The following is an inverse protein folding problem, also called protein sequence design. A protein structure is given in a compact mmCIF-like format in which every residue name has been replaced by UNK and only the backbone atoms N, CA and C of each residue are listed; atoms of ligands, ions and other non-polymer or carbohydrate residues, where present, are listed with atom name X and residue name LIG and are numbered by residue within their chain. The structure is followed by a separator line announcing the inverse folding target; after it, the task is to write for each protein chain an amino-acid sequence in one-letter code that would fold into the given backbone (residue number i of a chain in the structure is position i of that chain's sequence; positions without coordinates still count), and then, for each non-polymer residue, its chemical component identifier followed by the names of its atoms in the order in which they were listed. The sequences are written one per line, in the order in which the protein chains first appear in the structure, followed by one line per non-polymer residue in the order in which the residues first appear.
data_IF_335758041892
#
_entry.id   IF_335758041892
#
_cell.length_a   1.000
_cell.length_b   1.000
_cell.length_c   1.000
_cell.angle_alpha   90.00
_cell.angle_beta   90.00
_cell.angle_gamma   90.00
#
_symmetry.space_group_name_H-M   'P 1'
#
loop_
_entity.id
_entity.type
_entity.pdbx_description
1 polymer ?
#
# COMPACT_ATOMS: atom_id res chain seq x y z
N UNK A 1 -5.19 10.78 -26.67
CA UNK A 1 -5.93 12.44 -26.53
C UNK A 1 -6.94 12.03 -25.56
N UNK A 2 -7.20 11.76 -24.34
CA UNK A 2 -8.43 12.22 -23.07
C UNK A 2 -7.71 12.14 -22.18
N UNK A 3 -7.18 13.88 -21.77
CA UNK A 3 -7.05 13.78 -20.29
C UNK A 3 -8.27 13.43 -19.27
N UNK A 4 -8.20 12.80 -18.80
CA UNK A 4 -9.90 12.31 -17.63
C UNK A 4 -9.24 13.16 -16.02
N UNK A 5 -10.34 14.36 -16.29
CA UNK A 5 -9.74 15.49 -14.94
C UNK A 5 -9.84 14.81 -13.98
N UNK A 6 -10.50 13.76 -13.46
CA UNK A 6 -10.32 12.55 -12.30
C UNK A 6 -9.02 12.02 -12.17
N UNK A 7 -8.87 11.54 -13.13
CA UNK A 7 -7.29 10.93 -13.09
C UNK A 7 -6.01 11.54 -12.67
N UNK A 8 -6.06 12.78 -13.43
CA UNK A 8 -4.91 13.66 -13.00
C UNK A 8 -5.23 14.72 -11.91
N UNK A 9 -6.43 14.55 -11.09
CA UNK A 9 -6.81 15.02 -9.48
C UNK A 9 -6.59 13.94 -8.81
N UNK A 10 -6.83 12.35 -9.41
CA UNK A 10 -6.39 11.66 -8.41
C UNK A 10 -4.89 11.38 -8.14
N UNK A 11 -4.47 11.62 -9.28
CA UNK A 11 -2.88 11.50 -9.09
C UNK A 11 -1.92 12.53 -8.62
N UNK A 12 -2.38 13.65 -8.76
CA UNK A 12 -1.79 14.82 -7.56
C UNK A 12 -1.93 14.77 -5.97
N UNK A 13 -3.57 14.52 -6.31
CA UNK A 13 -3.92 14.25 -4.32
C UNK A 13 -2.68 12.55 -4.25
N UNK A 14 -3.17 11.88 -4.62
CA UNK A 14 -2.03 10.97 -4.23
C UNK A 14 -0.75 11.40 -3.78
N UNK A 15 0.26 11.69 -4.93
CA UNK A 15 1.27 11.99 -4.50
C UNK A 15 1.42 13.55 -3.35
N UNK A 16 0.66 14.11 -3.33
CA UNK A 16 0.03 15.04 -1.89
C UNK A 16 0.16 14.52 -0.75
N UNK A 17 -0.45 13.53 -0.42
CA UNK A 17 -0.65 12.06 0.71
C UNK A 17 0.90 11.55 0.60
N UNK A 18 1.60 11.48 -0.50
CA UNK A 18 3.19 10.63 -0.46
C UNK A 18 3.65 11.55 0.16
N UNK A 19 4.00 12.69 -0.30
CA UNK A 19 5.13 13.16 0.87
C UNK A 19 4.28 13.47 2.05
N UNK A 20 3.71 13.56 2.83
CA UNK A 20 3.55 14.04 3.77
C UNK A 20 4.11 12.27 4.90
N UNK A 21 4.32 11.03 3.93
CA UNK A 21 4.97 9.98 4.76
C UNK A 21 6.30 10.00 5.03
N UNK A 22 6.84 10.00 6.03
CA UNK A 22 7.95 10.26 6.78
C UNK A 22 8.60 8.79 7.00
N UNK A 23 10.15 8.97 7.08
CA UNK A 23 10.95 7.24 7.35
C UNK A 23 10.50 6.88 8.97
N UNK A 24 10.06 8.26 9.74
CA UNK A 24 9.75 8.05 11.34
C UNK A 24 8.15 7.69 10.98
N UNK A 25 7.02 7.80 10.71
CA UNK A 25 5.91 7.52 10.72
C UNK A 25 5.76 5.95 10.53
N UNK A 26 6.70 5.36 9.40
CA UNK A 26 6.76 3.80 9.08
C UNK A 26 7.23 3.33 10.01
N UNK A 27 8.72 3.85 10.87
CA UNK A 27 9.13 2.84 11.78
C UNK A 27 8.18 3.53 12.84
N UNK A 28 7.26 3.83 13.55
CA UNK A 28 6.29 3.90 14.56
C UNK A 28 5.40 3.11 14.19
N UNK A 29 4.91 3.05 12.95
CA UNK A 29 3.99 2.34 12.63
C UNK A 29 4.31 0.78 12.16
N UNK A 30 5.10 0.42 12.35
CA UNK A 30 5.83 -0.77 12.15
C UNK A 30 6.10 -1.26 14.05
N UNK A 31 5.94 -0.68 14.46
CA UNK A 31 5.82 -1.19 15.87
C UNK A 31 4.20 -0.87 16.68
N UNK A 32 3.00 0.15 16.00
CA UNK A 32 1.97 0.08 16.89
C UNK A 32 1.15 -0.45 15.87
N UNK A 33 1.63 -0.76 14.29
CA UNK A 33 0.67 -1.42 13.77
C UNK A 33 0.25 -3.34 14.09
N UNK A 34 1.14 -3.37 15.19
CA UNK A 34 1.63 -4.67 15.20
C UNK A 34 0.08 -5.52 16.39
N UNK A 35 -1.01 -5.94 15.38
CA UNK A 35 -1.99 -6.94 16.25
C UNK A 35 -2.99 -5.42 15.96
N UNK A 36 -3.63 -4.60 14.88
CA UNK A 36 -4.08 -3.92 14.72
C UNK A 36 -4.29 -4.26 13.26
N UNK A 37 -5.75 -5.11 12.69
CA UNK A 37 -6.08 -5.73 11.68
C UNK A 37 -6.11 -4.41 10.72
N UNK A 38 -7.09 -3.69 10.98
CA UNK A 38 -6.95 -2.82 9.77
C UNK A 38 -5.86 -1.97 9.63
N UNK A 39 -4.43 -1.66 10.30
CA UNK A 39 -3.25 -1.31 10.31
C UNK A 39 -2.02 -2.29 9.32
N UNK A 40 -2.68 -3.95 9.61
CA UNK A 40 -2.39 -4.70 9.09
C UNK A 40 -2.55 -4.97 7.36
N UNK A 41 -3.43 -4.61 7.68
CA UNK A 41 -4.28 -4.69 5.94
C UNK A 41 -4.21 -3.58 5.07
N UNK A 42 -3.96 -2.01 5.66
CA UNK A 42 -3.32 -1.41 5.09
C UNK A 42 -2.16 -1.38 4.67
N UNK A 43 -1.03 -1.69 5.23
CA UNK A 43 0.50 -1.94 5.15
C UNK A 43 0.33 -3.05 4.29
N UNK A 44 -0.09 -3.96 4.00
CA UNK A 44 0.02 -5.29 3.12
C UNK A 44 -0.37 -4.75 1.51
N UNK A 45 -1.83 -3.78 1.88
CA UNK A 45 -2.68 -3.32 0.54
C UNK A 45 -1.41 -2.29 -0.29
N UNK A 46 -0.84 -1.76 0.59
CA UNK A 46 0.21 -0.47 -0.17
C UNK A 46 1.38 -1.60 -0.28
N UNK A 47 1.90 -2.58 0.23
CA UNK A 47 3.45 -3.31 -0.20
C UNK A 47 2.84 -4.41 -1.27
N UNK A 48 1.33 -4.99 -1.45
CA UNK A 48 1.47 -5.43 -2.55
C UNK A 48 1.09 -4.41 -4.15
N UNK A 49 0.77 -3.14 -4.03
CA UNK A 49 0.54 -1.90 -4.91
C UNK A 49 1.97 -1.67 -5.45
N UNK A 50 2.75 -1.78 -4.75
CA UNK A 50 3.91 -1.40 -4.99
C UNK A 50 5.09 -2.43 -5.27
N UNK A 51 4.73 -3.70 -5.41
CA UNK A 51 5.57 -5.12 -5.49
C UNK A 51 6.10 -5.39 -6.38
N UNK A 52 7.33 -4.98 -6.61
CA UNK A 52 8.12 -5.49 -7.68
C UNK A 52 8.12 -4.30 -8.83
N UNK A 53 7.62 -3.23 -8.50
CA UNK A 53 7.49 -1.53 -9.21
C UNK A 53 8.95 -1.13 -9.80
N UNK A 54 10.16 -1.45 -8.78
CA UNK A 54 11.43 -1.87 -9.27
C UNK A 54 11.80 -2.60 -7.84
N UNK A 55 13.19 -2.61 -7.96
CA UNK A 55 14.11 -3.96 -7.51
C UNK A 55 14.24 -3.77 -6.10
N UNK A 56 13.49 -2.78 -4.92
CA UNK A 56 13.41 -2.16 -3.88
C UNK A 56 12.65 -3.47 -3.02
N UNK A 57 11.31 -3.09 -3.35
CA UNK A 57 10.10 -3.57 -2.75
C UNK A 57 9.95 -5.21 -2.86
N UNK A 58 10.74 -5.94 -3.34
CA UNK A 58 10.16 -7.66 -3.75
C UNK A 58 9.88 -8.16 -2.94
N UNK A 59 7.94 -8.63 -3.22
CA UNK A 59 7.56 -9.52 -2.52
C UNK A 59 6.36 -10.34 -3.58
N UNK A 60 5.69 -11.26 -3.31
CA UNK A 60 5.39 -12.30 -4.10
C UNK A 60 4.27 -12.52 -3.56
N UNK A 61 3.32 -12.11 -4.54
CA UNK A 61 1.44 -11.35 -4.32
C UNK A 61 1.36 -13.55 -3.62
N UNK A 62 1.50 -14.12 -4.50
CA UNK A 62 1.16 -15.31 -3.94
C UNK A 62 1.73 -16.27 -2.78
N UNK A 63 2.55 -15.53 -1.85
CA UNK A 63 3.20 -16.30 -0.68
C UNK A 63 2.61 -15.59 0.61
N UNK A 64 1.52 -14.78 -0.10
CA UNK A 64 1.24 -13.39 1.09
C UNK A 64 -0.12 -14.27 1.66
N UNK A 65 -0.35 -14.46 2.88
CA UNK A 65 -1.20 -15.36 3.86
C UNK A 65 -2.23 -14.44 3.95
N UNK A 66 -3.39 -14.42 3.09
CA UNK A 66 -4.59 -13.25 3.81
C UNK A 66 -5.12 -13.30 5.36
N UNK A 67 -4.68 -14.13 6.07
CA UNK A 67 -5.47 -14.58 7.27
C UNK A 67 -3.97 -14.00 8.13
N UNK A 68 -2.76 -13.74 7.89
CA UNK A 68 -1.55 -13.40 8.36
C UNK A 68 -0.89 -12.25 7.53
N UNK A 69 -1.41 -11.31 7.45
CA UNK A 69 -0.73 -10.53 6.07
C UNK A 69 0.12 -9.46 6.16
N UNK A 70 0.50 -9.09 7.96
CA UNK A 70 1.88 -8.66 8.48
C UNK A 70 2.89 -8.78 8.35
N UNK A 71 3.07 -10.49 8.75
CA UNK A 71 4.79 -10.27 7.95
C UNK A 71 5.22 -10.28 6.56
N UNK A 72 4.34 -10.39 5.54
CA UNK A 72 4.57 -10.10 4.32
C UNK A 72 4.60 -8.34 4.49
N UNK A 73 3.56 -7.70 4.57
CA UNK A 73 4.18 -6.16 4.94
C UNK A 73 5.06 -5.30 5.72
N UNK A 74 5.83 -6.20 6.67
CA UNK A 74 6.95 -6.40 7.34
C UNK A 74 8.23 -5.86 6.60
N UNK A 75 8.29 -7.29 5.53
CA UNK A 75 9.53 -7.52 4.49
C UNK A 75 9.62 -5.85 3.78
N UNK A 76 8.55 -5.42 3.62
CA UNK A 76 8.57 -4.01 3.02
C UNK A 76 9.02 -2.85 3.54
N UNK A 77 7.99 -3.29 4.45
CA UNK A 77 8.76 -1.60 5.98
C UNK A 77 9.68 -2.02 6.51
N UNK A 78 10.80 -2.75 6.14
CA UNK A 78 12.17 -3.20 7.08
C UNK A 78 12.95 -2.36 6.08
N UNK A 79 12.82 -1.79 5.10
CA UNK A 79 13.74 -0.41 4.51
C UNK A 79 12.09 0.53 4.05
N UNK A 80 12.38 1.57 5.01
CA UNK A 80 11.24 2.44 4.95
C UNK A 80 11.48 3.37 3.93
N UNK A 81 13.24 3.69 3.72
CA UNK A 81 13.59 4.92 2.65
C UNK A 81 13.28 4.06 1.57
N UNK A 82 13.38 3.10 0.95
CA UNK A 82 13.05 2.12 -0.33
C UNK A 82 11.65 2.05 -0.43
N UNK A 83 10.83 1.62 0.30
CA UNK A 83 9.27 1.32 0.62
C UNK A 83 8.45 2.60 0.31
N UNK A 84 9.16 3.89 0.74
CA UNK A 84 8.60 5.43 0.56
C UNK A 84 8.76 5.81 -0.73
N UNK A 85 10.33 5.93 -0.97
CA UNK A 85 10.94 6.06 -2.47
C UNK A 85 9.81 4.95 -3.63
N UNK A 86 9.75 3.71 -3.70
CA UNK A 86 8.87 3.13 -4.08
C UNK A 86 7.08 3.43 -4.50
N UNK A 87 7.21 3.67 -3.01
CA UNK A 87 5.81 4.51 -2.78
C UNK A 87 5.41 5.96 -3.64
N UNK A 88 6.11 6.49 -3.45
CA UNK A 88 6.69 8.13 -4.67
C UNK A 88 6.25 7.65 -5.69
N UNK A 89 6.77 6.46 -6.49
CA UNK A 89 7.38 6.43 -8.21
C UNK A 89 5.81 5.43 -8.29
N UNK A 90 4.95 4.88 -7.82
CA UNK A 90 3.80 4.21 -7.97
C UNK A 90 2.58 5.17 -8.83
N UNK A 91 2.37 5.99 -8.83
CA UNK A 91 1.72 6.89 -9.57
C UNK A 91 2.01 7.00 -10.94
N UNK A 92 3.30 7.26 -11.14
CA UNK A 92 3.60 7.29 -12.38
C UNK A 92 4.13 5.90 -13.03
N UNK A 93 4.29 4.47 -12.25
CA UNK A 93 4.10 3.13 -12.87
C UNK A 93 3.25 2.94 -12.90
N UNK A 94 1.86 3.53 -12.55
CA UNK A 94 0.43 3.25 -12.06
C UNK A 94 -0.18 3.57 -13.63
N UNK A 95 0.10 5.06 -14.02
CA UNK A 95 -0.04 5.58 -15.25
C UNK A 95 0.69 5.00 -16.15
N UNK A 96 2.05 4.11 -16.59
CA UNK A 96 2.47 3.46 -17.31
C UNK A 96 2.10 2.41 -17.76
N UNK A 97 1.34 1.87 -16.79
CA UNK A 97 0.89 0.47 -16.87
C UNK A 97 1.82 -0.66 -16.46
N UNK A 98 2.58 -0.48 -16.06
CA UNK A 98 3.69 -0.65 -15.11
C UNK A 98 3.83 -1.24 -13.83
N UNK A 99 2.50 -1.07 -13.44
CA UNK A 99 2.03 -2.22 -12.17
C UNK A 99 1.33 -3.26 -12.61
N UNK A 100 2.05 -4.81 -12.02
CA UNK A 100 1.08 -5.99 -12.58
C UNK A 100 -0.36 -5.60 -12.09
N UNK A 101 -0.66 -6.87 -12.72
CA UNK A 101 -2.15 -6.84 -12.71
C UNK A 101 -2.69 -7.54 -11.08
N UNK A 102 -1.73 -8.83 -11.06
CA UNK A 102 -1.81 -9.24 -9.61
C UNK A 102 -1.72 -8.40 -8.37
N UNK A 103 -1.11 -7.60 -8.39
CA UNK A 103 -0.18 -6.18 -7.78
C UNK A 103 -1.54 -5.51 -6.86
N UNK A 104 -2.51 -5.06 -7.84
CA UNK A 104 -3.79 -4.41 -8.14
C UNK A 104 -4.77 -5.42 -7.47
N UNK A 105 -4.96 -6.18 -7.69
CA UNK A 105 -6.36 -7.61 -6.96
C UNK A 105 -5.79 -7.54 -5.78
N UNK A 106 -4.55 -7.99 -5.43
CA UNK A 106 -3.91 -8.21 -3.76
C UNK A 106 -4.01 -6.75 -3.21
N UNK A 107 -3.67 -5.90 -3.14
CA UNK A 107 -3.68 -4.31 -2.84
C UNK A 107 -5.24 -4.02 -2.96
N UNK A 108 -6.05 -4.28 -3.56
CA UNK A 108 -7.60 -4.22 -3.58
C UNK A 108 -8.12 -5.00 -2.28
N UNK A 109 -8.02 -5.98 -2.15
CA UNK A 109 -8.48 -7.05 -1.63
C UNK A 109 -7.76 -6.56 -0.12
N UNK A 110 -7.24 -6.42 0.57
CA UNK A 110 -6.50 -5.84 1.14
C UNK A 110 -6.69 -4.63 1.99
N UNK A 111 -7.01 -3.53 1.02
CA UNK A 111 -7.80 -2.19 1.11
C UNK A 111 -8.85 -2.23 1.40
N UNK A 112 -9.68 -3.03 0.58
CA UNK A 112 -11.45 -4.32 0.98
C UNK A 112 -11.66 -4.37 2.70
N UNK A 113 -10.14 -5.06 3.01
CA UNK A 113 -10.23 -5.69 4.11
C UNK A 113 -10.54 -4.64 4.92
N UNK A 114 -9.35 -3.62 5.42
CA UNK A 114 -9.40 -2.46 6.04
C UNK A 114 -10.49 -1.45 6.21
N UNK A 115 -11.33 -1.72 5.18
CA UNK A 115 -12.59 -0.58 5.05
C UNK A 115 -13.36 -1.07 5.92
N UNK A 116 -13.86 -2.64 5.41
CA UNK A 116 -14.94 -3.68 6.42
C UNK A 116 -14.54 -3.49 7.73
N UNK A 117 -13.46 -3.71 8.30
CA UNK A 117 -13.46 -3.82 9.73
C UNK A 117 -13.82 -2.12 10.29
N UNK A 118 -13.74 -1.44 9.44
CA UNK A 118 -13.89 0.13 9.99
C UNK A 118 -15.41 0.33 10.20
N UNK A 119 -16.51 -0.66 9.83
CA UNK A 119 -17.77 -0.69 9.68
C UNK A 119 -18.60 -1.44 11.43
N UNK A 120 -17.90 -2.10 11.70
CA UNK A 120 -18.43 -3.12 13.14
C UNK A 120 -17.54 -2.68 14.01
N UNK A 121 -17.41 -1.49 14.18
CA UNK A 121 -17.01 -0.48 15.64
C UNK A 121 -18.39 0.80 15.94
N UNK A 122 -19.25 0.62 14.96
CA UNK A 122 -20.41 1.24 14.97
C UNK A 122 -21.88 0.60 15.43
N UNK A 123 -21.95 0.47 16.03
CA UNK A 123 -24.02 -0.19 16.80
C UNK A 123 -23.83 -0.11 17.94
N UNK A 124 -24.84 0.91 18.31
CA UNK A 124 -25.02 1.57 19.72
C UNK A 124 -25.17 0.07 20.65
#
# INVERSE_FOLDING_TARGET
GRDDPGRAAAFEALKSTLDDISVKSILDFRVMGAGVPVAEAVATAAACAIANVDDTVVLRIGDINPDEPWPNALKALAKPGHFINTLRRFPWAADAGRVPEENIVAARHFATMAEGEGDMGQHP
#
